data_IF_876005350799
#
_entry.id   IF_876005350799
#
_cell.length_a   1.000
_cell.length_b   1.000
_cell.length_c   1.000
_cell.angle_alpha   90.00
_cell.angle_beta   90.00
_cell.angle_gamma   90.00
#
_symmetry.space_group_name_H-M   'P 1'
#
loop_
_entity.id
_entity.type
_entity.pdbx_description
1 polymer ?
#
# COMPACT_ATOMS: atom_id res chain seq x y z
N UNK A 1 -17.05 -25.31 -3.86
CA UNK A 1 -16.81 -23.50 -3.62
C UNK A 1 -15.43 -23.59 -4.10
N UNK A 2 -14.71 -22.62 -4.77
CA UNK A 2 -13.28 -22.46 -5.20
C UNK A 2 -12.55 -21.09 -4.09
N UNK A 3 -11.36 -21.04 -4.21
CA UNK A 3 -11.13 -20.15 -3.52
C UNK A 3 -10.00 -19.77 -4.37
N UNK A 4 -10.04 -18.30 -4.48
CA UNK A 4 -9.05 -17.32 -5.15
C UNK A 4 -8.23 -16.01 -4.57
N UNK A 5 -7.17 -16.30 -4.58
CA UNK A 5 -6.27 -14.76 -4.21
C UNK A 5 -6.18 -14.04 -5.68
N UNK A 6 -6.33 -12.28 -5.10
CA UNK A 6 -5.90 -11.79 -5.79
C UNK A 6 -4.82 -11.92 -6.07
N UNK A 7 -4.40 -11.24 -7.65
CA UNK A 7 -3.20 -11.28 -7.86
C UNK A 7 -2.70 -9.66 -8.70
N UNK A 8 -1.43 -9.37 -9.09
CA UNK A 8 -1.66 -8.27 -9.73
C UNK A 8 -0.41 -8.74 -11.27
N UNK A 9 -0.82 -8.78 -12.19
CA UNK A 9 -0.18 -9.57 -13.03
C UNK A 9 1.17 -8.37 -13.81
N UNK A 10 0.67 -7.03 -14.01
CA UNK A 10 1.04 -6.15 -14.82
C UNK A 10 0.87 -4.97 -14.00
N UNK A 11 1.44 -3.41 -13.95
CA UNK A 11 1.38 -2.22 -13.63
C UNK A 11 1.23 -1.60 -14.98
N UNK A 12 0.40 -0.89 -15.33
CA UNK A 12 0.42 0.07 -16.30
C UNK A 12 1.00 1.28 -16.02
N UNK A 13 1.75 1.13 -17.21
CA UNK A 13 3.09 2.56 -17.29
C UNK A 13 3.68 2.51 -15.96
N UNK A 14 4.26 1.50 -15.04
CA UNK A 14 5.14 1.19 -14.43
C UNK A 14 6.38 0.40 -14.37
N UNK A 15 7.38 0.91 -14.37
CA UNK A 15 8.87 -0.12 -14.42
C UNK A 15 9.00 -0.37 -13.09
N UNK A 16 8.17 -1.17 -11.98
CA UNK A 16 8.73 -2.17 -11.22
C UNK A 16 7.25 -2.56 -10.57
N UNK A 17 7.75 -3.49 -9.59
CA UNK A 17 6.73 -4.25 -9.15
C UNK A 17 6.34 -3.66 -7.33
N UNK A 18 5.39 -3.38 -7.01
CA UNK A 18 4.51 -3.41 -5.60
C UNK A 18 4.86 -4.62 -5.08
N UNK A 19 5.82 -4.61 -3.86
CA UNK A 19 6.06 -6.07 -3.19
C UNK A 19 4.67 -5.75 -2.24
N UNK A 20 4.32 -4.93 -1.88
CA UNK A 20 3.15 -4.38 -1.29
C UNK A 20 1.56 -5.21 -1.27
N UNK A 21 1.73 -5.45 -2.62
CA UNK A 21 0.33 -5.75 -3.42
C UNK A 21 0.43 -7.31 -3.60
N UNK A 22 1.83 -8.00 -3.06
CA UNK A 22 1.82 -9.51 -2.87
C UNK A 22 1.99 -10.22 -1.89
N UNK A 23 2.31 -8.95 -0.47
CA UNK A 23 2.40 -8.83 0.32
C UNK A 23 0.71 -9.58 1.18
N UNK A 24 0.02 -8.55 0.65
CA UNK A 24 -1.06 -8.87 0.84
C UNK A 24 -2.41 -9.93 0.27
N UNK A 25 -1.73 -10.04 -0.75
CA UNK A 25 -2.05 -11.68 -0.86
C UNK A 25 -2.01 -13.06 -0.33
N UNK A 26 -0.40 -12.35 0.68
CA UNK A 26 -0.03 -14.26 1.48
C UNK A 26 -0.84 -13.37 2.22
N UNK A 27 -1.25 -12.21 3.02
CA UNK A 27 -1.65 -12.31 4.06
C UNK A 27 -3.40 -12.91 4.00
N UNK A 28 -3.59 -12.69 3.09
CA UNK A 28 -5.13 -13.02 2.85
C UNK A 28 -5.28 -14.50 2.44
N UNK A 29 -4.11 -15.32 2.28
CA UNK A 29 -3.62 -16.61 1.66
C UNK A 29 -3.94 -17.16 3.52
N UNK A 30 -3.74 -16.91 4.11
CA UNK A 30 -3.87 -17.48 5.92
C UNK A 30 -5.10 -17.81 6.00
N UNK A 31 -6.04 -17.33 5.34
CA UNK A 31 -7.52 -17.21 6.09
C UNK A 31 -8.08 -17.97 5.34
N UNK A 32 -7.58 -18.93 3.97
CA UNK A 32 -8.18 -19.65 3.23
C UNK A 32 -8.23 -21.10 3.06
N UNK A 33 -8.90 -22.06 3.43
CA UNK A 33 -8.59 -23.52 3.55
C UNK A 33 -8.05 -23.91 2.76
N UNK A 34 -7.50 -23.68 1.20
CA UNK A 34 -6.73 -23.94 0.00
C UNK A 34 -7.42 -22.65 -0.75
N UNK A 35 -6.04 -22.97 -1.52
CA UNK A 35 -5.65 -22.16 -3.17
C UNK A 35 -6.34 -22.43 -4.20
N UNK A 36 -7.36 -22.33 -4.73
CA UNK A 36 -7.47 -22.88 -6.52
C UNK A 36 -6.95 -22.49 -7.74
N UNK A 37 -6.84 -21.33 -7.06
CA UNK A 37 -5.94 -20.41 -8.35
C UNK A 37 -6.19 -18.78 -7.71
N UNK A 38 -6.00 -17.43 -9.18
CA UNK A 38 -5.78 -16.18 -9.16
C UNK A 38 -6.77 -15.58 -9.71
N UNK A 39 -7.27 -14.41 -9.36
CA UNK A 39 -7.61 -13.44 -10.19
C UNK A 39 -6.52 -12.30 -10.44
N UNK A 40 -6.67 -11.51 -11.50
CA UNK A 40 -5.98 -10.37 -11.13
C UNK A 40 -6.72 -9.30 -11.42
N UNK A 41 -6.64 -8.62 -9.70
CA UNK A 41 -7.05 -7.41 -9.23
C UNK A 41 -8.02 -6.23 -9.84
N UNK A 42 -7.08 -5.74 -11.32
CA UNK A 42 -7.02 -4.53 -12.09
C UNK A 42 -7.42 -5.48 -13.45
N UNK A 43 -7.24 -6.27 -13.93
CA UNK A 43 -7.51 -6.94 -15.38
C UNK A 43 -8.81 -7.85 -14.99
N UNK A 44 -9.34 -8.37 -14.42
CA UNK A 44 -10.31 -9.66 -14.49
C UNK A 44 -11.10 -9.58 -13.50
N UNK A 45 -11.52 -8.42 -12.91
CA UNK A 45 -12.12 -8.75 -11.90
C UNK A 45 -13.73 -8.60 -12.12
N UNK A 46 -14.27 -7.47 -13.17
CA UNK A 46 -15.61 -7.22 -13.37
C UNK A 46 -16.19 -8.45 -14.61
N UNK A 47 -14.71 -8.90 -15.66
CA UNK A 47 -14.95 -9.78 -16.63
C UNK A 47 -14.76 -10.98 -16.17
N UNK A 48 -14.53 -11.56 -14.84
CA UNK A 48 -14.42 -12.91 -14.23
C UNK A 48 -15.90 -13.36 -14.66
N UNK A 49 -14.98 -14.36 -15.59
CA UNK A 49 -16.26 -15.89 -16.26
C UNK A 49 -15.91 -17.42 -15.82
N UNK A 50 -15.00 -17.50 -14.98
CA UNK A 50 -14.44 -18.48 -14.48
C UNK A 50 -15.58 -19.53 -13.56
N UNK A 51 -14.80 -20.33 -12.90
CA UNK A 51 -16.67 -20.96 -12.03
C UNK A 51 -16.42 -19.87 -10.64
N UNK A 52 -18.15 -19.72 -10.27
CA UNK A 52 -17.87 -19.32 -8.93
C UNK A 52 -16.71 -19.45 -7.73
N UNK A 53 -16.24 -18.35 -7.46
CA UNK A 53 -15.39 -18.16 -6.30
C UNK A 53 -15.62 -17.47 -5.04
N UNK A 54 -15.20 -17.56 -4.29
CA UNK A 54 -14.77 -16.53 -3.09
C UNK A 54 -13.05 -15.72 -2.82
N UNK A 55 -13.39 -14.90 -3.00
CA UNK A 55 -12.29 -14.53 -2.76
C UNK A 55 -11.84 -12.73 -1.90
N UNK A 56 -11.11 -12.93 -0.67
CA UNK A 56 -10.75 -11.90 0.11
C UNK A 56 -10.66 -10.27 -0.81
N UNK A 57 -10.60 -9.74 -0.57
CA UNK A 57 -11.07 -8.10 -1.14
C UNK A 57 -9.82 -7.35 -0.30
N UNK A 58 -8.84 -7.52 0.30
CA UNK A 58 -8.24 -6.79 0.91
C UNK A 58 -6.96 -5.74 0.08
N UNK A 59 -7.78 -5.29 -1.08
CA UNK A 59 -6.50 -4.38 -2.32
C UNK A 59 -7.51 -2.85 -1.98
N UNK A 60 -6.71 -2.25 -3.08
CA UNK A 60 -7.24 -0.94 -3.94
C UNK A 60 -7.35 -1.13 -4.93
N UNK A 61 -8.41 -0.75 -5.78
CA UNK A 61 -8.99 -0.75 -7.30
C UNK A 61 -9.19 0.18 -8.08
N UNK A 62 -7.62 0.91 -7.97
CA UNK A 62 -7.58 2.09 -8.90
C UNK A 62 -6.80 2.07 -9.86
N UNK A 63 -5.82 1.10 -10.32
CA UNK A 63 -5.55 1.02 -11.63
C UNK A 63 -5.74 1.33 -12.89
N UNK A 64 -7.25 0.31 -12.63
CA UNK A 64 -8.28 0.18 -13.86
C UNK A 64 -9.21 0.10 -13.49
N UNK A 65 -9.57 1.38 -12.44
CA UNK A 65 -11.38 1.52 -11.98
C UNK A 65 -12.69 1.57 -12.56
N UNK A 66 -12.02 1.07 -14.30
CA UNK A 66 -13.59 0.71 -15.01
C UNK A 66 -13.98 -0.87 -15.08
N UNK A 67 -13.12 -1.77 -14.49
CA UNK A 67 -13.16 -2.89 -14.17
C UNK A 67 -13.97 -2.88 -12.98
N UNK A 68 -14.25 -2.37 -12.16
CA UNK A 68 -15.33 -2.17 -10.86
C UNK A 68 -16.57 -1.76 -11.64
N UNK A 69 -17.76 -2.96 -10.87
CA UNK A 69 -17.80 -3.54 -9.74
C UNK A 69 -16.99 -5.35 -10.03
N UNK A 70 -17.06 -6.01 -9.57
CA UNK A 70 -16.50 -7.26 -9.54
C UNK A 70 -17.68 -8.27 -10.29
N UNK A 71 -17.40 -9.44 -10.92
CA UNK A 71 -18.34 -10.58 -11.27
C UNK A 71 -19.48 -11.00 -10.50
N UNK A 72 -20.44 -11.21 -10.76
CA UNK A 72 -21.22 -11.91 -9.51
C UNK A 72 -21.14 -13.11 -9.70
N UNK A 73 -20.06 -13.80 -10.06
CA UNK A 73 -19.15 -15.46 -9.67
C UNK A 73 -17.96 -14.79 -8.88
N UNK A 74 -17.86 -13.60 -8.11
CA UNK A 74 -17.19 -13.81 -7.73
C UNK A 74 -17.87 -13.24 -6.13
N UNK A 75 -18.00 -13.86 -4.66
CA UNK A 75 -18.63 -14.11 -4.01
C UNK A 75 -17.64 -13.06 -2.85
N UNK A 76 -17.42 -11.84 -2.44
CA UNK A 76 -16.36 -11.41 -2.00
C UNK A 76 -16.42 -11.09 -0.14
N UNK A 77 -15.15 -11.36 0.11
CA UNK A 77 -15.21 -11.24 1.79
C UNK A 77 -14.52 -9.96 1.93
N UNK A 78 -14.90 -8.37 2.05
CA UNK A 78 -14.37 -7.23 2.06
C UNK A 78 -13.18 -7.22 3.49
N UNK A 79 -12.01 -7.06 3.56
CA UNK A 79 -11.28 -6.87 4.86
C UNK A 79 -10.16 -5.98 4.19
N UNK A 80 -9.78 -5.28 4.76
CA UNK A 80 -8.64 -4.36 4.67
C UNK A 80 -9.12 -3.39 3.25
N UNK A 81 -10.19 -3.12 2.58
CA UNK A 81 -10.54 -2.81 1.72
C UNK A 81 -10.08 -1.06 1.37
N UNK A 82 -9.80 -0.55 0.55
CA UNK A 82 -9.05 0.59 0.46
C UNK A 82 -9.49 1.44 -0.80
N UNK A 83 -10.44 2.79 -0.76
CA UNK A 83 -10.77 3.62 -1.48
C UNK A 83 -9.21 4.84 -1.69
N UNK A 84 -9.14 5.01 -2.56
CA UNK A 84 -8.24 5.66 -3.45
C UNK A 84 -9.13 7.47 -3.61
N UNK A 85 -8.47 8.59 -3.56
CA UNK A 85 -9.47 10.22 -3.44
C UNK A 85 -9.06 10.39 -4.93
N UNK A 86 -8.10 9.68 -5.86
CA UNK A 86 -8.16 9.65 -6.92
C UNK A 86 -8.89 8.83 -8.34
N UNK A 87 -9.79 8.12 -7.47
CA UNK A 87 -10.92 7.19 -8.01
C UNK A 87 -12.45 7.26 -7.70
N UNK A 88 -12.45 7.88 -6.46
CA UNK A 88 -13.31 7.95 -5.93
C UNK A 88 -15.08 8.09 -6.25
N UNK A 89 -15.14 8.87 -7.50
CA UNK A 89 -15.78 8.84 -8.45
C UNK A 89 -16.78 8.10 -8.76
N UNK A 90 -15.95 7.03 -9.30
CA UNK A 90 -16.14 5.60 -10.09
C UNK A 90 -16.73 4.46 -9.03
N UNK A 91 -15.54 4.59 -7.61
CA UNK A 91 -15.68 3.55 -6.40
C UNK A 91 -17.03 3.78 -5.65
N UNK A 92 -17.18 5.34 -6.06
CA UNK A 92 -18.70 5.62 -5.04
C UNK A 92 -19.63 6.33 -5.90
N UNK A 93 -19.25 5.52 -7.16
CA UNK A 93 -20.72 5.57 -7.92
C UNK A 93 -21.90 4.83 -7.58
N UNK A 94 -23.42 5.76 -8.12
CA UNK A 94 -24.72 4.55 -7.44
C UNK A 94 -24.45 3.20 -7.40
N UNK A 95 -23.58 2.13 -9.00
CA UNK A 95 -23.69 0.85 -8.88
C UNK A 95 -22.63 0.79 -8.17
N UNK A 96 -21.75 1.05 -7.95
CA UNK A 96 -20.56 0.69 -6.81
C UNK A 96 -21.29 0.30 -5.13
N UNK A 97 -21.70 1.60 -5.01
CA UNK A 97 -22.25 1.62 -3.35
C UNK A 97 -23.42 0.67 -3.82
N UNK A 98 -24.48 0.28 -4.64
CA UNK A 98 -25.63 -0.72 -4.87
C UNK A 98 -24.59 -2.33 -4.16
N UNK A 99 -23.62 -2.33 -5.17
CA UNK A 99 -22.52 -3.66 -5.13
C UNK A 99 -21.98 -3.70 -3.71
N UNK A 100 -21.11 -2.28 -2.90
CA UNK A 100 -21.01 -2.54 -1.66
C UNK A 100 -21.99 -2.90 -0.73
N UNK A 101 -23.09 -2.72 -0.77
CA UNK A 101 -24.07 -2.50 0.04
C UNK A 101 -24.71 -4.14 0.03
N UNK A 102 -24.79 -4.98 -0.54
CA UNK A 102 -24.76 -6.05 -1.05
C UNK A 102 -23.93 -7.17 -0.33
N UNK A 103 -22.84 -6.44 -0.11
CA UNK A 103 -21.80 -7.48 0.00
C UNK A 103 -21.59 -6.79 1.92
N UNK A 104 -22.20 -6.06 2.49
CA UNK A 104 -21.52 -5.54 3.84
C UNK A 104 -21.90 -6.49 4.53
N UNK A 105 -21.31 -6.35 5.76
CA UNK A 105 -20.09 -5.04 6.40
C UNK A 105 -18.80 -5.40 5.34
N UNK A 106 -18.42 -3.81 4.70
CA UNK A 106 -17.03 -3.76 4.69
C UNK A 106 -16.25 -3.51 5.67
N UNK A 107 -15.02 -4.07 5.75
CA UNK A 107 -13.31 -4.00 6.48
C UNK A 107 -12.93 -3.03 6.03
N UNK A 108 -12.36 -2.00 6.41
CA UNK A 108 -12.00 -0.93 5.62
C UNK A 108 -10.47 -0.63 6.29
N UNK A 109 -9.37 -0.58 5.76
CA UNK A 109 -8.11 -0.38 5.86
C UNK A 109 -7.70 0.66 7.01
N UNK A 110 -8.28 1.70 6.44
CA UNK A 110 -8.25 3.09 6.99
C UNK A 110 -9.60 4.15 7.12
N UNK A 111 -9.60 4.95 8.07
CA UNK A 111 -10.06 5.90 8.55
C UNK A 111 -11.07 6.48 7.59
N UNK A 112 -10.36 6.98 6.05
CA UNK A 112 -10.52 8.07 5.27
C UNK A 112 -11.56 6.73 4.45
N UNK A 113 -11.61 6.14 4.11
CA UNK A 113 -12.29 4.52 4.02
C UNK A 113 -13.07 4.09 4.51
N UNK A 114 -13.44 4.25 5.68
CA UNK A 114 -14.57 4.02 6.43
C UNK A 114 -15.35 4.87 6.49
N UNK A 115 -15.10 6.68 6.15
CA UNK A 115 -15.83 7.57 6.21
C UNK A 115 -16.27 7.86 5.27
N UNK A 116 -16.08 7.46 3.93
CA UNK A 116 -16.55 7.85 2.75
C UNK A 116 -17.49 6.64 2.09
N UNK A 117 -17.89 4.89 2.84
CA UNK A 117 -18.44 4.16 3.02
C UNK A 117 -19.22 4.61 3.46
N UNK A 118 -19.43 5.15 5.11
CA UNK A 118 -20.35 5.29 5.81
C UNK A 118 -20.99 6.51 5.53
N UNK A 119 -20.39 7.26 5.02
CA UNK A 119 -21.06 8.77 4.46
C UNK A 119 -22.46 8.26 3.38
N UNK A 120 -21.80 7.27 2.62
CA UNK A 120 -22.90 6.70 1.36
C UNK A 120 -23.51 5.72 1.71
N UNK A 121 -23.71 5.69 3.36
CA UNK A 121 -24.51 4.78 4.37
C UNK A 121 -24.47 3.44 3.71
N UNK A 122 -23.31 2.83 3.18
CA UNK A 122 -22.74 1.40 3.50
C UNK A 122 -22.18 1.46 4.72
N UNK A 123 -22.23 -0.22 5.15
CA UNK A 123 -22.51 -0.97 6.70
C UNK A 123 -20.67 -1.24 6.62
N UNK A 124 -19.81 -0.35 7.28
CA UNK A 124 -18.55 -0.35 7.13
C UNK A 124 -17.81 -0.19 8.72
N UNK A 125 -16.36 -0.92 8.59
CA UNK A 125 -15.63 -0.99 10.18
C UNK A 125 -14.71 -0.89 9.66
N UNK A 126 -13.47 -0.36 10.50
CA UNK A 126 -12.18 -0.02 10.31
C UNK A 126 -11.70 -1.68 11.32
N UNK A 127 -11.01 -1.84 10.22
CA UNK A 127 -10.11 -3.70 9.94
C UNK A 127 -8.72 -3.47 10.32
N UNK A 128 -7.80 -2.44 9.94
CA UNK A 128 -6.52 -1.97 9.56
C UNK A 128 -6.39 -2.85 8.50
N UNK A 129 -4.77 -3.05 7.56
CA UNK A 129 -4.69 -3.50 6.87
C UNK A 129 -4.19 -4.81 7.51
N UNK A 130 -4.50 -6.24 6.32
CA UNK A 130 -4.60 -7.22 6.60
C UNK A 130 -2.93 -7.73 6.71
N UNK A 131 -2.10 -7.31 6.13
CA UNK A 131 -0.48 -7.89 6.31
C UNK A 131 -0.54 -7.57 7.35
N UNK A 132 -0.54 -6.49 8.69
CA UNK A 132 -0.62 -6.89 10.07
C UNK A 132 -1.06 -8.37 10.72
N UNK A 133 -1.53 -9.71 10.09
CA UNK A 133 -1.78 -10.61 10.53
C UNK A 133 -0.51 -11.49 10.47
N UNK A 134 0.89 -11.24 9.57
CA UNK A 134 1.77 -11.93 8.64
C UNK A 134 2.35 -11.98 10.09
N UNK A 135 2.62 -11.50 11.21
CA UNK A 135 3.16 -11.61 12.56
C UNK A 135 2.99 -12.74 13.01
N UNK A 136 1.62 -13.15 13.25
CA UNK A 136 1.48 -14.70 13.49
C UNK A 136 1.96 -16.05 13.25
N UNK A 137 2.30 -15.78 11.52
CA UNK A 137 2.88 -16.97 10.99
C UNK A 137 4.56 -16.65 10.92
N UNK A 138 5.08 -15.37 10.92
CA UNK A 138 6.20 -15.06 10.24
C UNK A 138 6.84 -13.89 10.93
N UNK A 139 6.73 -14.44 12.47
CA UNK A 139 7.58 -13.88 13.38
C UNK A 139 8.90 -14.39 13.40
N UNK A 140 10.08 -13.49 14.09
CA UNK A 140 11.44 -13.79 14.73
C UNK A 140 11.30 -13.68 15.60
N UNK A 141 11.84 -14.75 16.62
CA UNK A 141 11.64 -14.32 17.67
C UNK A 141 13.09 -13.66 18.49
N UNK A 142 14.15 -14.09 17.33
CA UNK A 142 15.37 -13.22 17.89
C UNK A 142 15.19 -11.93 17.02
N UNK A 143 15.53 -10.57 17.75
CA UNK A 143 15.69 -9.64 17.66
C UNK A 143 16.52 -9.10 17.60
N UNK A 144 17.05 -8.18 16.36
CA UNK A 144 18.28 -7.74 16.32
C UNK A 144 18.37 -6.22 16.95
N UNK A 145 19.57 -5.74 17.87
CA UNK A 145 19.92 -4.32 18.49
C UNK A 145 19.81 -3.55 17.14
N UNK A 146 18.83 -3.20 16.13
CA UNK A 146 18.92 -2.57 15.19
C UNK A 146 17.98 -1.90 14.57
N UNK A 147 17.79 -0.87 14.31
CA UNK A 147 16.67 -0.15 13.84
C UNK A 147 16.40 0.21 12.39
N UNK A 148 15.59 -0.57 11.87
CA UNK A 148 15.55 -0.65 10.30
C UNK A 148 14.27 0.62 9.86
N UNK A 149 14.66 1.73 8.70
CA UNK A 149 14.08 2.31 8.46
C UNK A 149 13.36 2.06 6.99
N UNK A 150 12.47 1.88 7.13
CA UNK A 150 11.53 1.14 5.62
C UNK A 150 11.23 3.00 4.97
N UNK A 151 11.64 3.10 3.32
CA UNK A 151 10.45 3.65 2.67
C UNK A 151 10.90 5.66 3.34
N UNK A 152 12.11 6.13 3.64
CA UNK A 152 12.79 6.95 3.92
C UNK A 152 12.11 8.17 3.23
N UNK A 153 11.01 8.61 3.46
CA UNK A 153 10.69 9.74 2.18
C UNK A 153 10.11 11.16 3.11
N UNK A 154 10.94 12.10 3.15
CA UNK A 154 10.84 13.23 2.64
C UNK A 154 9.57 14.11 1.96
N UNK A 155 8.61 14.15 2.63
CA UNK A 155 7.58 14.88 2.01
C UNK A 155 7.05 16.47 2.06
N UNK A 156 8.23 17.18 2.65
CA UNK A 156 8.36 18.70 3.11
C UNK A 156 8.73 19.49 2.07
N UNK A 157 8.04 20.76 2.27
CA UNK A 157 8.70 22.01 0.85
C UNK A 157 10.14 22.08 1.43
N UNK A 158 10.53 22.81 0.36
CA UNK A 158 12.51 22.95 0.42
C UNK A 158 11.84 24.41 0.20
N UNK A 159 11.58 25.38 1.70
CA UNK A 159 12.13 26.25 2.36
C UNK A 159 13.26 26.79 2.48
N UNK A 160 14.16 27.83 2.51
CA UNK A 160 15.30 28.15 2.60
C UNK A 160 15.91 27.81 3.81
N UNK A 161 15.52 27.58 4.69
CA UNK A 161 15.55 27.26 6.09
C UNK A 161 16.27 25.72 6.19
N UNK A 162 15.05 24.91 5.26
CA UNK A 162 15.02 22.84 5.17
C UNK A 162 16.45 23.38 4.29
N UNK A 163 16.84 24.21 3.49
CA UNK A 163 17.83 23.76 2.39
C UNK A 163 18.63 24.16 3.13
N UNK A 164 19.77 25.27 4.49
CA UNK A 164 20.11 25.49 4.87
C UNK A 164 20.46 24.54 5.92
N UNK A 165 19.40 23.88 6.58
CA UNK A 165 19.65 22.70 7.30
C UNK A 165 20.21 21.39 6.47
N UNK A 166 19.65 20.86 5.09
CA UNK A 166 19.78 20.09 4.55
C UNK A 166 21.37 20.28 4.18
N UNK A 167 22.11 21.19 3.79
CA UNK A 167 23.43 21.90 3.47
C UNK A 167 23.94 20.96 5.00
N UNK A 168 23.82 21.90 5.89
CA UNK A 168 24.53 21.56 7.16
C UNK A 168 24.72 20.40 7.57
N UNK A 169 23.61 19.08 7.30
CA UNK A 169 23.60 17.93 7.31
C UNK A 169 24.53 17.32 6.75
N UNK A 170 24.02 17.41 5.25
CA UNK A 170 25.01 17.02 4.09
C UNK A 170 26.61 16.78 4.30
N UNK A 171 27.18 18.15 5.13
CA UNK A 171 28.75 18.72 5.78
C UNK A 171 29.05 17.98 6.60
N UNK A 172 28.27 17.17 7.63
CA UNK A 172 27.87 16.52 8.72
C UNK A 172 28.25 15.22 8.75
N UNK A 173 27.28 14.44 7.98
CA UNK A 173 27.01 13.21 7.52
C UNK A 173 27.55 12.63 5.70
N UNK A 174 28.73 13.13 5.11
CA UNK A 174 28.73 13.25 4.17
C UNK A 174 28.28 11.68 3.48
N UNK A 175 29.33 10.37 4.21
CA UNK A 175 29.12 9.12 3.96
C UNK A 175 27.79 8.21 3.80
N UNK A 176 27.13 8.61 4.97
CA UNK A 176 25.77 8.47 5.31
C UNK A 176 24.73 8.65 4.07
N UNK A 177 25.01 10.79 3.97
CA UNK A 177 24.24 10.33 2.71
C UNK A 177 24.12 9.86 1.45
N UNK A 178 25.64 9.74 1.24
CA UNK A 178 26.45 9.09 -0.05
C UNK A 178 25.60 7.31 -0.33
N UNK A 179 25.53 7.15 1.04
CA UNK A 179 24.60 5.36 1.09
C UNK A 179 23.14 5.26 0.71
N UNK A 180 22.94 6.81 1.64
CA UNK A 180 21.28 6.78 1.30
C UNK A 180 20.79 7.05 0.03
N UNK A 181 21.73 8.20 -0.60
CA UNK A 181 21.47 8.69 -2.31
C UNK A 181 21.25 7.49 -2.99
N UNK A 182 22.31 6.03 -2.82
CA UNK A 182 22.49 5.02 -3.64
C UNK A 182 21.39 4.29 -3.69
N UNK A 183 19.93 4.44 -2.67
CA UNK A 183 19.13 3.55 -2.63
C UNK A 183 18.06 4.02 -3.91
N UNK A 184 17.53 2.76 -4.14
CA UNK A 184 16.74 2.74 -5.87
C UNK A 184 15.39 3.16 -5.52
N UNK A 185 14.70 3.46 -4.40
CA UNK A 185 13.71 4.34 -4.26
C UNK A 185 13.43 5.47 -3.60
N UNK A 186 14.44 6.09 -2.85
CA UNK A 186 14.95 7.24 -3.64
C UNK A 186 15.14 7.97 -4.16
N UNK A 187 15.36 7.40 -5.73
CA UNK A 187 15.43 7.86 -7.14
C UNK A 187 14.60 7.76 -7.58
N UNK A 188 13.55 6.48 -7.57
CA UNK A 188 11.96 6.89 -8.09
C UNK A 188 11.11 8.07 -7.65
N UNK A 189 11.32 8.36 -6.40
CA UNK A 189 10.52 8.99 -5.29
C UNK A 189 10.78 9.97 -5.70
N UNK A 190 11.99 11.20 -5.81
CA UNK A 190 12.21 12.58 -5.97
C UNK A 190 13.15 12.62 -6.99
N UNK A 191 12.43 12.10 -7.96
CA UNK A 191 12.89 12.13 -9.22
C UNK A 191 14.20 12.29 -10.02
N UNK A 192 14.59 12.85 -11.33
CA UNK A 192 15.64 12.62 -11.97
C UNK A 192 16.88 13.71 -11.05
N UNK A 193 15.78 14.92 -10.31
CA UNK A 193 16.99 16.48 -9.78
C UNK A 193 17.71 15.78 -8.51
N UNK A 194 18.57 15.12 -9.00
CA UNK A 194 20.13 14.92 -7.86
C UNK A 194 20.27 16.14 -6.68
N UNK A 195 20.20 17.45 -6.62
CA UNK A 195 20.05 18.08 -5.93
C UNK A 195 18.60 18.22 -5.08
N UNK A 196 17.45 18.00 -5.65
CA UNK A 196 16.59 17.86 -4.79
C UNK A 196 16.92 16.49 -4.17
N UNK A 197 17.23 15.36 -4.82
CA UNK A 197 17.19 14.66 -3.54
C UNK A 197 18.37 14.69 -2.94
N UNK A 198 19.24 14.70 -3.21
CA UNK A 198 20.34 15.25 -1.92
C UNK A 198 19.67 16.08 -0.40
N UNK A 199 19.08 17.28 -0.90
CA UNK A 199 18.93 18.10 -0.03
C UNK A 199 17.37 17.06 0.89
N UNK A 200 16.67 16.57 0.17
CA UNK A 200 15.16 15.74 1.11
C UNK A 200 15.93 14.79 1.44
N UNK A 201 17.41 14.09 1.15
CA UNK A 201 17.58 13.11 1.50
C UNK A 201 18.49 13.12 2.99
N UNK A 202 19.16 14.81 2.97
CA UNK A 202 19.70 15.54 3.86
C UNK A 202 18.71 15.57 5.36
N UNK A 203 17.38 15.86 4.77
CA UNK A 203 16.38 16.19 5.87
C UNK A 203 15.64 15.08 6.51
N UNK A 204 15.29 14.39 5.58
CA UNK A 204 15.58 12.81 6.22
C UNK A 204 16.66 12.32 7.36
N UNK A 205 17.59 12.32 6.94
CA UNK A 205 18.42 11.85 7.61
C UNK A 205 18.41 12.71 9.52
N UNK A 206 18.03 13.71 9.02
CA UNK A 206 18.07 14.80 9.81
C UNK A 206 16.88 15.05 10.91
N UNK A 207 15.82 14.12 10.52
CA UNK A 207 14.89 14.12 11.23
C UNK A 207 14.78 12.85 12.09
N UNK A 208 14.97 11.47 11.51
CA UNK A 208 15.33 10.17 11.75
C UNK A 208 16.18 10.37 13.20
N UNK A 209 17.39 10.43 12.77
CA UNK A 209 18.61 10.19 13.53
C UNK A 209 18.16 10.87 14.66
N UNK A 210 17.68 12.01 15.02
CA UNK A 210 16.82 12.62 15.96
C UNK A 210 16.31 11.86 17.09
N UNK A 211 15.33 11.01 16.36
CA UNK A 211 14.38 10.18 16.82
C UNK A 211 15.06 8.83 17.61
N UNK A 212 16.15 8.36 17.01
CA UNK A 212 16.74 7.03 16.58
C UNK A 212 17.59 6.69 17.01
N UNK A 213 18.35 8.19 17.30
CA UNK A 213 19.90 7.94 17.80
C UNK A 213 20.88 7.69 16.68
N UNK A 214 21.99 7.18 16.98
CA UNK A 214 23.33 7.30 16.07
C UNK A 214 23.63 5.53 15.60
N UNK A 215 22.14 4.62 15.86
CA UNK A 215 22.39 3.29 15.90
C UNK A 215 21.28 3.47 14.26
N UNK A 216 21.03 3.61 13.49
CA UNK A 216 20.50 4.16 11.97
C UNK A 216 21.47 3.11 11.18
N UNK A 217 20.73 1.77 10.77
CA UNK A 217 21.16 0.76 9.90
C UNK A 217 20.01 0.91 8.73
N UNK A 218 20.84 1.08 7.48
CA UNK A 218 19.41 1.11 6.15
C UNK A 218 19.75 0.01 5.03
#
# INVERSE_FOLDING_TARGET
>A
MKYKLLAVSKFPNISGVNIGDYVQALASSQFLPHIDGFIDRDEDLKDYAGEPCKVIMNGWYMHLPQNWPPSDLIDPLFVAFHLNSGVKEVLLSSQSIAYLKSHQPIGCRDLNTLYLLSKNGVDAYFSGCMTLTLGEKYHSEEKEDKTYIVDPIFNGTLNFNAILQAVCTAIKHPLDLLKLCGITQLRLHYGRNIVSKILKTALYYKEYSKVFGRKLVM
#
